data_IF_847177375522
#
_entry.id   IF_847177375522
#
_cell.length_a   1.000
_cell.length_b   1.000
_cell.length_c   1.000
_cell.angle_alpha   90.00
_cell.angle_beta   90.00
_cell.angle_gamma   90.00
#
_symmetry.space_group_name_H-M   'P 1'
#
loop_
_entity.id
_entity.type
_entity.pdbx_description
1 polymer ?
#
# COMPACT_ATOMS: atom_id res chain seq x y z
N UNK A 1 14.59 7.61 16.45
CA UNK A 1 15.52 7.72 15.56
C UNK A 1 16.71 8.13 15.35
N UNK A 2 17.68 7.22 16.05
CA UNK A 2 18.66 8.12 16.36
C UNK A 2 20.66 7.40 15.83
N UNK A 3 20.47 7.55 14.23
CA UNK A 3 21.23 6.44 13.41
C UNK A 3 22.70 7.49 13.86
N UNK A 4 23.09 7.21 15.04
CA UNK A 4 24.73 8.17 15.14
C UNK A 4 25.69 6.86 15.13
N UNK A 5 26.10 6.75 13.47
CA UNK A 5 27.31 5.88 13.40
C UNK A 5 27.98 6.11 12.06
N UNK A 6 28.25 7.39 12.17
CA UNK A 6 29.30 7.77 10.06
C UNK A 6 30.36 8.64 10.38
N UNK A 7 31.28 7.94 11.15
CA UNK A 7 32.83 9.26 11.29
C UNK A 7 33.09 9.67 9.95
N UNK A 8 33.40 10.96 9.70
CA UNK A 8 33.61 11.39 8.30
C UNK A 8 35.31 11.14 8.06
N UNK A 9 35.77 11.12 6.76
CA UNK A 9 37.05 11.84 6.58
C UNK A 9 36.45 13.28 5.23
N UNK A 10 36.98 13.97 5.43
CA UNK A 10 36.76 15.12 4.65
C UNK A 10 37.51 15.18 3.37
N UNK A 11 36.99 14.97 2.03
CA UNK A 11 37.76 15.17 0.88
C UNK A 11 36.77 16.52 0.54
N UNK A 12 37.76 16.92 -0.84
CA UNK A 12 37.14 18.41 -1.09
C UNK A 12 35.67 18.41 -2.10
N UNK A 13 35.70 19.64 -1.77
CA UNK A 13 34.16 20.11 -2.55
C UNK A 13 34.18 20.61 -3.98
N UNK A 14 33.87 19.79 -4.66
CA UNK A 14 33.46 20.68 -6.03
C UNK A 14 32.28 21.46 -5.93
N UNK A 15 32.80 22.47 -6.49
CA UNK A 15 31.16 23.69 -6.35
C UNK A 15 29.81 22.86 -7.60
N UNK A 16 29.33 22.57 -6.60
CA UNK A 16 28.22 22.13 -7.42
C UNK A 16 27.31 23.15 -7.17
N UNK A 17 26.39 23.64 -8.04
CA UNK A 17 25.38 24.54 -7.58
C UNK A 17 24.02 23.78 -7.43
N UNK A 18 24.15 23.01 -6.29
CA UNK A 18 23.22 22.54 -5.11
C UNK A 18 21.43 22.87 -5.51
N UNK A 19 20.68 22.67 -5.69
CA UNK A 19 18.81 22.79 -5.64
C UNK A 19 18.69 23.89 -4.51
N UNK A 20 18.31 24.22 -3.94
CA UNK A 20 17.91 25.29 -2.38
C UNK A 20 16.24 24.39 -2.28
N UNK A 21 15.70 24.42 -3.38
CA UNK A 21 13.86 23.89 -3.39
C UNK A 21 13.85 22.63 -3.35
N UNK A 22 12.88 22.21 -2.60
CA UNK A 22 12.67 20.45 -2.17
C UNK A 22 12.34 20.16 -3.87
N UNK A 23 11.80 21.12 -4.28
CA UNK A 23 10.58 19.88 -5.88
C UNK A 23 12.06 20.21 -6.66
N UNK A 24 13.25 21.17 -7.15
CA UNK A 24 13.88 21.17 -7.94
C UNK A 24 15.22 19.78 -7.19
N UNK A 25 15.30 19.83 -6.07
CA UNK A 25 16.34 19.00 -5.65
C UNK A 25 15.87 17.43 -6.08
N UNK A 26 14.30 16.87 -5.63
CA UNK A 26 13.39 15.74 -6.27
C UNK A 26 13.78 15.84 -7.50
N UNK A 27 13.29 16.88 -8.70
CA UNK A 27 13.68 16.51 -10.14
C UNK A 27 15.14 16.37 -10.78
N UNK A 28 15.47 16.60 -10.09
CA UNK A 28 16.92 16.39 -9.82
C UNK A 28 17.85 15.19 -9.92
N UNK A 29 17.10 14.33 -8.28
CA UNK A 29 17.16 13.29 -7.59
C UNK A 29 16.35 12.43 -9.14
N UNK A 30 15.39 12.58 -10.00
CA UNK A 30 14.58 11.84 -10.66
C UNK A 30 15.76 11.79 -11.62
N UNK A 31 15.96 13.40 -12.28
CA UNK A 31 16.67 12.96 -13.70
C UNK A 31 18.10 11.90 -13.08
N UNK A 32 18.62 12.12 -12.29
CA UNK A 32 19.71 11.24 -11.95
C UNK A 32 19.71 9.83 -11.72
N UNK A 33 18.50 9.62 -11.33
CA UNK A 33 17.77 8.00 -11.21
C UNK A 33 17.51 7.80 -12.13
N UNK A 34 16.64 8.16 -13.22
CA UNK A 34 16.37 7.50 -14.71
C UNK A 34 17.20 8.21 -15.98
N UNK A 35 17.99 9.28 -15.90
CA UNK A 35 19.39 9.49 -16.22
C UNK A 35 20.24 8.14 -16.85
N UNK A 36 20.34 7.64 -18.11
CA UNK A 36 21.99 7.21 -18.73
C UNK A 36 22.55 8.09 -18.46
N UNK A 37 23.22 7.78 -17.40
CA UNK A 37 24.96 8.28 -17.21
C UNK A 37 25.67 9.05 -15.83
N UNK A 38 24.24 9.35 -14.90
CA UNK A 38 23.99 9.88 -13.80
C UNK A 38 24.59 9.51 -12.32
N UNK A 39 26.08 9.84 -12.00
CA UNK A 39 25.92 9.70 -10.67
C UNK A 39 24.89 9.50 -9.64
N UNK A 40 24.95 9.27 -8.67
CA UNK A 40 25.46 7.67 -7.91
C UNK A 40 25.19 6.52 -8.91
N UNK A 41 24.00 6.70 -9.20
CA UNK A 41 23.51 5.34 -10.07
C UNK A 41 24.05 4.98 -10.67
N UNK A 42 24.74 5.29 -12.04
CA UNK A 42 25.64 4.97 -12.52
C UNK A 42 26.91 3.97 -12.01
N UNK A 43 26.99 4.74 -10.82
CA UNK A 43 28.52 3.62 -9.78
C UNK A 43 28.05 3.21 -8.60
N UNK A 44 27.11 2.28 -9.21
CA UNK A 44 26.28 0.91 -8.44
C UNK A 44 27.29 -0.19 -8.16
N UNK A 45 28.45 -0.58 -8.99
CA UNK A 45 29.21 -1.51 -8.92
C UNK A 45 30.49 -1.46 -8.66
N UNK A 46 30.54 -2.05 -7.73
CA UNK A 46 32.59 -1.79 -7.26
C UNK A 46 33.66 -2.59 -8.77
N UNK A 47 34.65 -1.27 -8.64
CA UNK A 47 35.36 -1.91 -9.59
C UNK A 47 36.07 -3.53 -9.49
N UNK A 48 36.26 -3.97 -10.89
CA UNK A 48 36.25 -5.34 -10.82
C UNK A 48 35.53 -6.79 -10.38
N UNK A 49 34.20 -5.98 -9.84
CA UNK A 49 33.12 -7.16 -9.76
C UNK A 49 32.51 -7.22 -11.13
N UNK A 50 31.99 -8.60 -11.47
CA UNK A 50 31.42 -9.10 -12.70
C UNK A 50 30.47 -9.90 -11.85
N UNK A 51 28.95 -9.74 -12.71
CA UNK A 51 28.13 -10.51 -12.56
C UNK A 51 27.95 -11.70 -13.25
N UNK A 52 26.92 -12.29 -13.18
CA UNK A 52 26.41 -13.09 -14.74
C UNK A 52 24.81 -12.74 -15.20
N UNK A 53 24.66 -12.90 -16.20
CA UNK A 53 23.24 -11.37 -16.82
C UNK A 53 22.30 -11.61 -15.52
N UNK A 54 21.92 -13.21 -15.23
CA UNK A 54 20.73 -13.93 -14.70
C UNK A 54 21.00 -12.98 -13.31
N UNK A 55 22.19 -12.60 -12.74
CA UNK A 55 21.92 -11.78 -11.28
C UNK A 55 22.72 -10.36 -11.51
N UNK A 56 22.53 -10.10 -12.82
CA UNK A 56 23.40 -8.69 -12.68
C UNK A 56 22.25 -7.63 -12.51
N UNK A 57 21.23 -7.98 -13.53
CA UNK A 57 19.95 -6.99 -13.25
C UNK A 57 19.52 -7.04 -11.78
N UNK A 58 19.17 -7.71 -11.03
CA UNK A 58 18.98 -8.03 -9.64
C UNK A 58 19.84 -7.57 -8.79
N UNK A 59 21.02 -7.54 -8.72
CA UNK A 59 22.15 -6.54 -8.15
C UNK A 59 21.84 -5.73 -8.78
N UNK A 60 21.60 -4.72 -9.54
CA UNK A 60 22.05 -3.42 -10.28
C UNK A 60 20.50 -2.59 -9.57
N UNK A 61 19.66 -3.50 -9.73
CA UNK A 61 18.14 -2.73 -8.87
C UNK A 61 18.18 -2.80 -7.42
N UNK A 62 18.69 -3.52 -7.05
CA UNK A 62 18.91 -3.23 -5.24
C UNK A 62 19.62 -2.58 -5.20
N UNK A 63 21.12 -2.41 -5.85
CA UNK A 63 21.70 -1.64 -5.17
C UNK A 63 21.40 0.30 -5.67
N UNK A 64 21.02 0.43 -6.88
CA UNK A 64 20.44 1.30 -7.04
C UNK A 64 19.07 1.56 -5.72
N UNK A 65 18.07 0.72 -5.83
CA UNK A 65 17.25 1.03 -4.68
C UNK A 65 17.70 1.64 -3.36
N UNK A 66 18.50 0.79 -2.87
CA UNK A 66 19.51 0.69 -1.56
C UNK A 66 19.88 2.78 -1.79
N UNK A 67 20.46 3.06 -3.28
CA UNK A 67 21.04 4.01 -2.96
C UNK A 67 19.98 5.16 -2.79
N UNK A 68 18.63 5.42 -3.67
CA UNK A 68 17.73 5.94 -3.62
C UNK A 68 17.20 6.08 -2.15
N UNK A 69 17.02 4.72 -1.33
CA UNK A 69 16.58 4.83 -0.11
C UNK A 69 18.06 6.02 0.66
N UNK A 70 18.97 5.66 0.37
CA UNK A 70 19.54 6.92 1.54
C UNK A 70 19.94 8.04 1.54
N UNK A 71 19.26 8.61 0.06
CA UNK A 71 19.00 9.82 -0.17
C UNK A 71 17.74 10.39 0.59
N UNK A 72 16.59 9.26 0.96
CA UNK A 72 15.42 9.54 1.36
C UNK A 72 15.19 9.46 3.09
N UNK A 73 16.50 8.64 3.75
CA UNK A 73 17.16 8.84 4.59
C UNK A 73 17.54 9.86 5.06
N UNK A 74 18.36 10.46 4.48
CA UNK A 74 19.57 11.52 4.90
C UNK A 74 18.82 12.80 4.95
N UNK A 75 17.86 13.10 3.81
CA UNK A 75 16.16 14.02 3.79
C UNK A 75 15.57 13.84 5.14
N UNK A 76 15.06 12.67 5.62
CA UNK A 76 14.52 12.26 7.23
C UNK A 76 15.39 12.76 7.64
N UNK A 77 16.31 12.56 8.47
CA UNK A 77 17.68 13.09 9.05
C UNK A 77 17.73 14.89 9.26
N UNK A 78 17.61 15.17 8.28
CA UNK A 78 17.78 16.92 8.23
C UNK A 78 15.73 17.43 8.32
N UNK A 79 15.15 16.92 7.99
CA UNK A 79 13.61 17.96 7.84
C UNK A 79 12.76 16.70 8.43
N UNK A 80 13.13 15.95 8.95
CA UNK A 80 11.98 14.63 9.30
C UNK A 80 11.26 13.45 8.46
N UNK A 81 10.88 12.79 9.10
CA UNK A 81 10.23 11.86 8.55
C UNK A 81 9.24 11.85 8.00
N UNK A 82 8.09 12.80 7.64
CA UNK A 82 6.68 13.38 7.04
C UNK A 82 7.34 13.85 5.83
N UNK A 83 8.43 14.91 6.01
CA UNK A 83 8.97 15.60 4.90
C UNK A 83 9.72 14.85 4.15
N UNK A 84 10.23 14.07 4.32
CA UNK A 84 10.68 12.75 4.07
C UNK A 84 9.61 11.81 2.59
N UNK A 85 8.54 11.48 3.67
CA UNK A 85 7.89 10.31 2.97
C UNK A 85 7.13 11.70 2.09
N UNK A 86 6.93 12.54 2.32
CA UNK A 86 6.24 13.99 1.39
C UNK A 86 7.10 14.03 -0.25
N UNK A 87 8.37 14.07 0.17
CA UNK A 87 9.21 14.21 -0.83
C UNK A 87 9.77 12.83 -1.43
N UNK A 88 9.15 11.52 -1.30
CA UNK A 88 9.50 10.27 -1.92
C UNK A 88 8.28 9.94 -2.64
N UNK A 89 6.93 10.72 -2.30
CA UNK A 89 5.45 10.46 -3.22
C UNK A 89 6.07 12.10 -4.24
N UNK A 90 6.57 12.52 -4.23
CA UNK A 90 6.95 14.04 -4.97
C UNK A 90 7.39 13.05 -6.16
N UNK A 91 8.93 12.59 -6.21
CA UNK A 91 9.81 11.75 -6.57
C UNK A 91 8.60 11.02 -7.56
N UNK A 92 7.95 9.88 -7.22
CA UNK A 92 7.20 8.45 -7.30
C UNK A 92 6.51 9.22 -8.38
N UNK A 93 5.80 10.65 -8.48
CA UNK A 93 5.03 11.38 -9.17
C UNK A 93 5.72 12.02 -10.07
N UNK A 94 7.09 12.49 -10.10
CA UNK A 94 7.65 12.82 -11.34
C UNK A 94 8.63 12.07 -11.78
N UNK A 95 9.03 10.28 -11.52
CA UNK A 95 9.51 9.65 -11.95
C UNK A 95 7.82 9.16 -12.95
N UNK A 96 7.07 8.83 -12.82
CA UNK A 96 5.59 8.58 -13.75
C UNK A 96 5.29 9.30 -14.50
N UNK A 97 5.52 10.86 -14.75
CA UNK A 97 5.12 11.94 -15.38
C UNK A 97 6.61 11.31 -16.48
N UNK A 98 7.69 11.07 -16.03
CA UNK A 98 8.77 10.95 -17.00
C UNK A 98 7.87 9.66 -17.96
N UNK A 99 8.09 8.54 -16.80
CA UNK A 99 7.57 7.22 -17.42
C UNK A 99 6.11 6.32 -16.83
N UNK A 100 5.78 6.77 -17.51
CA UNK A 100 4.31 5.44 -16.57
C UNK A 100 4.60 4.16 -15.96
N UNK A 101 3.93 4.05 -15.03
CA UNK A 101 4.33 3.21 -14.00
C UNK A 101 5.49 3.01 -13.50
N UNK A 102 6.14 3.88 -13.71
CA UNK A 102 7.78 3.77 -12.94
C UNK A 102 8.07 4.07 -11.78
N UNK A 103 6.61 5.18 -11.06
CA UNK A 103 6.57 5.71 -9.77
C UNK A 103 5.95 4.49 -8.81
N UNK A 104 5.03 3.72 -9.10
CA UNK A 104 4.94 2.68 -8.31
C UNK A 104 5.68 1.46 -7.98
N UNK A 105 6.84 1.29 -9.75
CA UNK A 105 7.65 0.04 -8.95
C UNK A 105 8.60 0.36 -8.10
N UNK A 106 9.18 1.80 -8.38
CA UNK A 106 10.28 2.41 -7.62
C UNK A 106 9.43 2.59 -6.06
N UNK A 107 8.46 2.95 -5.95
CA UNK A 107 7.78 2.97 -4.28
C UNK A 107 7.55 1.46 -3.74
N UNK A 108 7.82 0.49 -5.04
CA UNK A 108 7.32 -0.59 -4.32
C UNK A 108 8.73 -1.52 -4.00
N UNK A 109 9.99 -0.68 -4.43
CA UNK A 109 11.41 -1.04 -4.28
C UNK A 109 11.93 -0.42 -2.85
N UNK A 110 11.75 1.06 -2.64
CA UNK A 110 11.94 1.72 -1.79
C UNK A 110 11.02 1.13 -0.22
N UNK A 111 10.21 0.71 -0.46
CA UNK A 111 9.38 -0.45 0.51
C UNK A 111 10.60 -1.78 0.91
N UNK A 112 10.66 -2.57 -0.18
CA UNK A 112 11.16 -3.65 0.02
C UNK A 112 12.67 -2.99 0.72
N UNK A 113 13.50 -1.93 0.24
CA UNK A 113 14.61 -1.85 0.82
C UNK A 113 14.38 -0.97 2.37
N UNK A 114 13.52 -0.33 2.56
CA UNK A 114 13.09 -0.18 4.16
C UNK A 114 12.96 -0.90 4.65
N UNK A 115 12.15 -1.89 4.56
CA UNK A 115 11.52 -3.33 5.25
C UNK A 115 13.40 -4.60 5.17
N UNK A 116 13.79 -4.20 4.45
CA UNK A 116 15.25 -5.34 4.43
C UNK A 116 15.91 -4.38 5.19
N UNK A 117 16.00 -3.10 5.28
CA UNK A 117 17.21 -2.67 6.54
C UNK A 117 16.68 -2.20 7.91
N UNK A 118 15.61 -2.16 8.25
CA UNK A 118 14.57 -2.42 9.57
C UNK A 118 15.10 -4.31 9.71
N UNK A 119 14.85 -5.49 8.91
CA UNK A 119 15.10 -6.51 9.69
C UNK A 119 16.90 -6.79 9.91
N UNK A 120 17.55 -6.05 9.02
CA UNK A 120 18.72 -6.00 9.35
C UNK A 120 19.12 -5.64 10.37
N UNK A 121 18.26 -4.34 10.49
CA UNK A 121 18.58 -3.75 12.22
C UNK A 121 18.10 -4.73 12.95
N UNK A 122 17.11 -4.94 13.11
CA UNK A 122 16.49 -6.23 14.14
C UNK A 122 17.33 -7.44 14.43
N UNK A 123 18.25 -7.79 13.33
CA UNK A 123 19.71 -8.44 13.81
C UNK A 123 20.56 -8.11 14.91
N UNK A 124 20.46 -8.98 16.13
CA UNK A 124 21.63 -8.82 16.87
C UNK A 124 22.82 -8.54 16.99
N UNK A 125 23.86 -8.25 17.54
CA UNK A 125 25.18 -8.57 17.49
C UNK A 125 25.78 -9.74 17.33
N UNK A 126 25.12 -10.57 18.43
CA UNK A 126 25.68 -12.08 18.69
C UNK A 126 25.24 -12.84 17.29
N UNK A 127 24.12 -12.28 16.25
CA UNK A 127 23.52 -13.32 15.60
C UNK A 127 24.60 -12.97 14.26
N UNK A 128 25.18 -11.86 14.44
CA UNK A 128 26.22 -10.90 13.36
C UNK A 128 27.46 -11.73 13.51
N UNK A 129 27.87 -12.30 14.60
CA UNK A 129 29.09 -12.69 15.01
C UNK A 129 29.71 -14.06 14.51
N UNK A 130 30.51 -14.19 14.12
CA UNK A 130 30.79 -15.67 13.34
C UNK A 130 32.59 -15.92 14.08
N UNK A 131 32.35 -17.76 14.13
CA UNK A 131 34.04 -17.52 15.13
C UNK A 131 34.43 -18.27 13.44
N UNK A 132 35.40 -17.58 12.87
CA UNK A 132 36.59 -18.00 11.82
C UNK A 132 38.08 -18.19 12.65
N UNK A 133 38.66 -19.25 12.04
CA UNK A 133 40.06 -19.74 12.72
C UNK A 133 40.41 -18.78 14.39
N UNK A 134 38.94 -19.70 14.99
CA UNK A 134 39.03 -19.19 16.78
C UNK A 134 39.01 -17.82 16.78
N UNK A 135 39.00 -16.77 15.88
CA UNK A 135 38.55 -15.48 16.16
C UNK A 135 37.38 -15.04 15.55
N UNK A 136 36.73 -14.26 16.17
CA UNK A 136 35.26 -13.98 16.38
C UNK A 136 35.11 -12.54 15.17
N UNK A 137 34.35 -12.43 14.45
CA UNK A 137 34.21 -11.83 13.22
C UNK A 137 32.90 -11.50 13.01
N UNK A 138 32.61 -10.20 12.82
CA UNK A 138 31.27 -9.28 12.36
C UNK A 138 30.97 -8.87 11.04
N UNK A 139 29.99 -9.29 10.45
CA UNK A 139 29.42 -9.23 8.73
C UNK A 139 29.50 -8.37 9.15
N UNK A 140 29.01 -7.43 8.06
CA UNK A 140 28.94 -5.83 8.20
C UNK A 140 27.28 -6.09 7.65
N UNK A 141 26.68 -5.16 7.52
CA UNK A 141 25.18 -4.85 7.43
C UNK A 141 25.15 -5.03 5.66
N UNK A 142 26.21 -4.55 4.92
CA UNK A 142 25.72 -4.80 3.38
C UNK A 142 25.82 -6.29 3.04
N UNK A 143 26.83 -6.94 4.05
CA UNK A 143 26.37 -8.88 3.24
C UNK A 143 25.24 -9.30 3.81
N UNK A 144 24.28 -8.58 5.17
CA UNK A 144 23.06 -9.39 5.16
C UNK A 144 21.80 -8.42 4.02
N UNK A 145 22.24 -6.90 3.87
CA UNK A 145 21.71 -6.43 2.67
C UNK A 145 21.84 -7.27 1.22
N UNK A 146 23.13 -7.75 0.91
CA UNK A 146 22.94 -8.46 0.02
C UNK A 146 22.46 -10.29 -0.12
N UNK A 147 22.44 -10.43 1.06
CA UNK A 147 21.79 -11.58 0.96
C UNK A 147 19.92 -11.69 0.41
N UNK A 148 19.65 -10.51 1.61
CA UNK A 148 18.14 -10.46 1.27
C UNK A 148 17.99 -10.11 0.57
N UNK A 149 18.44 -9.20 -0.70
CA UNK A 149 18.41 -8.14 -1.51
C UNK A 149 18.55 -10.11 -2.89
N UNK A 150 19.31 -10.98 -2.90
CA UNK A 150 19.57 -12.09 -3.99
C UNK A 150 18.28 -12.73 -3.33
N UNK A 151 17.66 -12.92 -1.76
CA UNK A 151 16.92 -14.09 -1.50
C UNK A 151 15.41 -13.60 -1.20
N UNK A 152 14.73 -12.10 -1.48
CA UNK A 152 13.74 -11.74 -1.45
C UNK A 152 13.26 -11.07 -2.54
N UNK A 153 14.20 -10.37 -3.32
CA UNK A 153 13.82 -9.61 -4.74
C UNK A 153 13.06 -11.00 -5.84
N UNK A 154 11.86 -11.26 -6.27
CA UNK A 154 11.04 -11.50 -7.33
C UNK A 154 11.78 -12.30 -8.45
N UNK A 155 12.39 -11.55 -8.75
CA UNK A 155 12.90 -11.96 -9.99
C UNK A 155 14.84 -12.37 -10.30
N UNK A 156 14.55 -12.75 -8.68
CA UNK A 156 16.43 -13.31 -8.45
C UNK A 156 16.17 -15.08 -8.60
N UNK A 157 17.07 -14.82 -9.52
CA UNK A 157 17.77 -16.66 -9.79
C UNK A 157 17.47 -17.30 -7.90
N UNK A 158 17.93 -16.40 -7.09
CA UNK A 158 18.07 -17.72 -5.68
C UNK A 158 16.36 -17.28 -4.60
N UNK A 159 15.28 -17.23 -5.32
CA UNK A 159 14.07 -16.85 -4.43
C UNK A 159 13.57 -18.21 -4.94
N UNK A 160 13.18 -18.81 -3.44
CA UNK A 160 12.61 -19.40 -3.33
C UNK A 160 12.99 -20.40 -2.67
N UNK A 161 14.83 -20.87 -2.58
CA UNK A 161 15.19 -21.68 -2.08
C UNK A 161 16.79 -21.11 -0.72
N UNK A 162 15.66 -21.46 0.86
CA UNK A 162 16.91 -21.22 1.41
C UNK A 162 18.12 -21.76 1.75
N UNK A 163 18.27 -23.06 1.06
CA UNK A 163 19.56 -23.63 0.90
C UNK A 163 20.92 -23.73 -0.06
N UNK A 164 20.33 -23.26 -1.05
CA UNK A 164 20.91 -23.12 -2.45
C UNK A 164 21.94 -21.92 -2.05
N UNK A 165 23.46 -22.32 -1.99
CA UNK A 165 24.62 -21.77 -2.61
C UNK A 165 23.96 -20.34 -3.36
N UNK A 166 24.31 -18.75 -2.52
CA UNK A 166 24.59 -17.84 -3.46
C UNK A 166 25.83 -17.81 -4.40
N UNK A 167 26.65 -18.70 -4.77
CA UNK A 167 27.76 -18.77 -5.39
C UNK A 167 28.81 -17.69 -5.41
N UNK A 168 29.11 -17.09 -3.82
CA UNK A 168 30.09 -16.09 -3.88
C UNK A 168 29.55 -14.56 -4.16
N UNK A 169 27.69 -14.44 -4.42
CA UNK A 169 27.18 -13.46 -5.06
C UNK A 169 26.75 -12.19 -4.23
N UNK A 170 26.58 -12.69 -2.86
CA UNK A 170 25.95 -12.15 -1.54
C UNK A 170 27.09 -11.38 -1.61
N UNK A 171 29.34 -12.10 -1.55
CA UNK A 171 30.15 -10.91 -1.09
C UNK A 171 30.10 -9.96 -2.17
N UNK A 172 30.27 -10.79 -3.61
CA UNK A 172 30.13 -9.56 -4.49
C UNK A 172 29.14 -8.17 -4.54
N UNK A 173 28.08 -8.69 -4.38
CA UNK A 173 27.45 -7.54 -3.94
C UNK A 173 27.03 -7.13 -2.88
N UNK A 174 27.75 -7.26 -1.56
CA UNK A 174 27.85 -6.36 -0.29
C UNK A 174 29.12 -5.74 -0.60
N UNK A 175 29.88 -5.49 -1.63
CA UNK A 175 31.35 -5.23 -2.31
C UNK A 175 30.24 -3.82 -2.65
N UNK A 176 30.05 -4.05 -3.64
CA UNK A 176 29.11 -3.58 -4.63
C UNK A 176 28.24 -2.03 -3.72
N UNK A 177 27.20 -2.69 -2.54
CA UNK A 177 26.87 -1.75 -1.54
C UNK A 177 27.59 -1.12 -1.16
N UNK A 178 28.70 -1.47 -0.44
CA UNK A 178 29.52 -0.60 0.67
C UNK A 178 30.34 0.63 -0.43
N UNK A 179 30.81 0.25 -1.95
CA UNK A 179 31.36 1.06 -2.85
C UNK A 179 30.06 2.28 -2.88
N UNK A 180 28.81 1.81 -3.13
CA UNK A 180 27.68 2.50 -4.23
C UNK A 180 27.08 3.38 -3.11
N UNK A 181 27.04 2.83 -1.66
CA UNK A 181 27.02 3.83 -0.41
C UNK A 181 28.00 4.86 -0.26
N UNK A 182 29.65 5.15 -0.62
CA UNK A 182 30.42 5.92 -0.51
C UNK A 182 30.51 7.10 -1.52
N UNK A 183 30.03 6.11 -2.59
CA UNK A 183 29.55 7.01 -4.38
C UNK A 183 28.78 7.93 -3.60
N UNK A 184 27.22 7.39 -3.06
CA UNK A 184 25.92 7.88 -2.99
C UNK A 184 25.91 9.10 -2.47
N UNK A 185 26.72 9.07 -0.82
CA UNK A 185 27.18 10.14 0.50
C UNK A 185 27.48 10.93 -0.39
N UNK A 186 28.84 10.95 -0.84
CA UNK A 186 30.00 12.02 -1.80
C UNK A 186 28.53 13.26 -2.28
N UNK A 187 27.60 12.62 -3.16
CA UNK A 187 26.49 13.41 -3.75
C UNK A 187 25.42 13.83 -3.17
N UNK A 188 24.72 12.61 -2.57
CA UNK A 188 23.71 13.18 -1.47
C UNK A 188 23.98 13.88 -0.33
N UNK A 189 24.99 13.99 0.34
CA UNK A 189 24.94 15.03 1.72
C UNK A 189 25.40 16.19 1.53
N UNK A 190 25.85 16.61 0.18
CA UNK A 190 25.66 18.22 -0.31
C UNK A 190 24.34 18.61 -0.81
N UNK A 191 24.15 17.51 -1.53
CA UNK A 191 23.11 17.98 -1.96
C UNK A 191 21.29 18.36 -1.01
N UNK A 192 21.38 17.26 0.09
CA UNK A 192 20.69 17.56 1.02
C UNK A 192 20.89 18.61 1.83
N UNK A 193 22.03 18.59 2.13
CA UNK A 193 22.60 20.23 3.42
C UNK A 193 22.20 21.26 2.21
N UNK A 194 21.91 21.43 0.91
CA UNK A 194 21.64 22.64 0.62
C UNK A 194 19.86 23.20 0.39
N UNK A 195 19.41 21.70 0.41
CA UNK A 195 18.11 22.29 -0.01
C UNK A 195 17.20 22.55 1.46
N UNK A 196 16.26 22.97 1.54
CA UNK A 196 15.30 23.32 2.50
C UNK A 196 13.66 23.02 1.62
N UNK A 197 13.08 22.32 3.09
CA UNK A 197 11.52 21.81 2.88
C UNK A 197 10.79 22.94 2.88
N UNK A 198 9.88 23.09 1.92
CA UNK A 198 8.29 23.27 2.06
C UNK A 198 7.78 22.53 0.91
N UNK A 199 6.40 21.89 1.94
CA UNK A 199 5.55 21.56 1.58
C UNK A 199 4.83 21.81 0.10
N UNK A 200 4.58 23.24 0.14
CA UNK A 200 3.98 23.96 -0.91
C UNK A 200 4.70 24.40 -2.47
N UNK A 201 5.76 23.75 -2.34
CA UNK A 201 6.69 23.87 -3.25
C UNK A 201 6.49 22.65 -4.33
N UNK A 202 6.33 21.15 -3.60
CA UNK A 202 6.22 19.86 -4.40
C UNK A 202 4.84 20.10 -5.21
N UNK A 203 5.30 19.18 -6.13
CA UNK A 203 4.19 19.24 -7.11
C UNK A 203 2.72 18.26 -6.47
N UNK A 204 1.79 18.90 -6.89
CA UNK A 204 0.52 18.31 -6.90
C UNK A 204 0.45 16.94 -6.70
N UNK A 205 0.39 16.43 -5.57
CA UNK A 205 -0.31 14.92 -5.50
C UNK A 205 -0.74 14.02 -6.18
N UNK A 206 -0.36 13.21 -7.16
CA UNK A 206 -1.50 12.40 -7.79
C UNK A 206 -2.20 11.32 -7.09
N UNK A 207 -3.62 11.34 -7.30
CA UNK A 207 -4.76 9.91 -6.64
C UNK A 207 -3.55 8.70 -7.00
N UNK A 208 -3.68 7.79 -5.67
CA UNK A 208 -3.66 6.23 -6.07
C UNK A 208 -4.08 6.00 -6.85
N UNK A 209 -3.87 4.89 -7.55
CA UNK A 209 -4.76 4.17 -8.38
C UNK A 209 -5.74 3.01 -7.95
N UNK A 210 -5.49 2.72 -6.32
CA UNK A 210 -5.97 1.55 -5.46
C UNK A 210 -6.00 2.57 -4.40
N UNK A 211 -7.02 3.73 -4.23
CA UNK A 211 -7.05 4.34 -3.00
C UNK A 211 -7.33 4.02 -1.40
N UNK A 212 -6.92 3.72 -0.38
CA UNK A 212 -7.65 3.21 1.09
C UNK A 212 -8.91 4.37 1.04
N UNK A 213 -9.52 4.21 1.82
CA UNK A 213 -11.18 4.59 2.17
C UNK A 213 -10.87 6.03 2.24
N UNK A 214 -10.03 6.26 3.16
CA UNK A 214 -9.91 7.82 3.48
C UNK A 214 -9.01 8.79 2.46
N UNK A 215 -7.95 8.34 1.78
CA UNK A 215 -7.63 9.11 0.30
C UNK A 215 -8.92 9.22 -0.83
N UNK A 216 -9.49 7.86 -0.60
CA UNK A 216 -10.70 7.65 -1.27
C UNK A 216 -11.82 8.57 -1.50
N UNK A 217 -12.20 9.00 -0.30
CA UNK A 217 -13.00 10.44 0.20
C UNK A 217 -12.52 11.72 0.13
N UNK A 218 -10.90 11.81 0.22
CA UNK A 218 -10.88 13.04 -0.34
C UNK A 218 -11.16 13.17 -2.35
N UNK A 219 -10.97 12.12 -2.62
CA UNK A 219 -11.20 12.14 -4.21
C UNK A 219 -12.08 12.46 -4.29
N UNK A 220 -13.29 12.11 -3.58
CA UNK A 220 -14.61 12.72 -3.88
C UNK A 220 -14.74 14.15 -3.79
N UNK A 221 -14.34 14.45 -2.74
CA UNK A 221 -14.45 16.25 -2.36
C UNK A 221 -13.79 17.17 -3.53
N UNK A 222 -12.49 16.19 -3.56
CA UNK A 222 -11.70 17.59 -4.47
C UNK A 222 -12.64 18.02 -5.90
N UNK A 223 -12.07 19.77 -5.76
CA UNK A 223 -12.90 20.31 -6.98
C UNK A 223 -14.31 19.82 -7.00
N UNK A 224 -15.37 19.23 -6.22
CA UNK A 224 -16.22 18.31 -6.45
C UNK A 224 -17.51 19.34 -6.31
N UNK A 225 -18.65 20.14 -6.58
CA UNK A 225 -19.73 20.89 -6.12
C UNK A 225 -20.48 20.42 -5.36
N UNK A 226 -20.83 19.02 -5.64
CA UNK A 226 -21.63 18.31 -4.59
C UNK A 226 -21.17 18.43 -2.83
N UNK A 227 -20.03 18.97 -2.82
CA UNK A 227 -19.66 19.58 -1.21
C UNK A 227 -20.06 20.85 -1.04
N UNK A 228 -19.71 20.99 0.01
CA UNK A 228 -19.30 22.66 0.21
C UNK A 228 -17.92 23.04 0.13
N UNK A 229 -17.87 24.53 -0.43
CA UNK A 229 -17.08 24.85 -1.29
C UNK A 229 -15.50 24.71 0.01
N UNK A 230 -15.47 24.84 1.43
CA UNK A 230 -14.24 24.54 2.47
C UNK A 230 -13.87 23.37 2.36
N UNK A 231 -15.25 22.64 1.84
CA UNK A 231 -14.43 20.58 1.49
C UNK A 231 -13.69 20.09 0.34
N UNK A 232 -14.23 21.40 -0.49
CA UNK A 232 -13.85 20.83 -2.30
C UNK A 232 -11.83 20.85 -2.01
N UNK A 233 -11.41 21.73 -1.57
CA UNK A 233 -10.01 22.18 -0.81
C UNK A 233 -9.51 20.65 -0.35
N UNK A 234 -8.27 19.95 -1.34
CA UNK A 234 -7.67 18.87 -0.49
C UNK A 234 -6.23 19.89 -0.78
N UNK A 235 -5.12 19.26 0.25
CA UNK A 235 -4.03 19.51 0.22
C UNK A 235 -3.13 18.49 0.00
N UNK A 236 -1.44 18.58 -0.17
CA UNK A 236 -0.56 17.65 0.10
C UNK A 236 -0.84 17.18 0.89
N UNK A 237 -0.87 17.89 2.39
CA UNK A 237 -0.82 16.91 3.95
C UNK A 237 -2.16 16.01 3.73
N UNK A 238 -3.55 16.72 3.52
CA UNK A 238 -4.66 15.80 3.71
C UNK A 238 -4.44 14.48 3.55
N UNK A 239 -4.00 14.22 2.13
CA UNK A 239 -3.66 13.35 1.60
C UNK A 239 -2.44 12.42 2.26
N UNK A 240 -1.79 12.76 2.52
CA UNK A 240 -0.77 12.22 3.22
C UNK A 240 -0.82 11.70 4.14
N UNK A 241 -2.11 12.18 5.62
CA UNK A 241 -2.58 11.57 6.73
C UNK A 241 -3.52 11.08 5.97
N UNK A 242 -4.26 11.48 4.85
CA UNK A 242 -5.74 9.78 4.62
C UNK A 242 -4.39 8.80 3.98
N UNK A 243 -3.41 8.29 3.52
CA UNK A 243 -2.43 7.77 3.43
C UNK A 243 -1.90 6.67 4.36
N UNK A 244 -1.34 7.54 5.29
CA UNK A 244 -1.44 7.04 6.74
C UNK A 244 -2.20 6.37 7.81
N UNK A 245 -3.62 6.79 7.62
CA UNK A 245 -4.82 5.90 7.96
C UNK A 245 -5.08 5.04 7.45
N UNK A 246 -5.20 4.99 6.08
CA UNK A 246 -5.42 4.34 5.05
C UNK A 246 -4.70 2.70 5.58
N UNK A 247 -3.25 3.08 5.66
CA UNK A 247 -2.12 1.73 5.67
C UNK A 247 -1.92 1.92 6.81
N UNK A 248 -2.31 2.44 8.30
CA UNK A 248 -2.35 2.11 9.45
C UNK A 248 -4.03 1.08 9.63
N UNK A 249 -4.86 1.24 9.05
CA UNK A 249 -6.06 0.11 8.79
C UNK A 249 -6.06 -0.58 8.33
N UNK A 250 -5.07 -1.31 7.05
CA UNK A 250 -4.75 -2.51 6.76
C UNK A 250 -4.01 -3.16 7.05
N UNK A 251 -2.93 -2.47 8.15
CA UNK A 251 -1.55 -3.08 9.05
C UNK A 251 -2.56 -3.70 10.46
N UNK A 252 -3.21 -3.13 10.60
CA UNK A 252 -4.24 -3.47 11.90
C UNK A 252 -4.99 -4.78 12.02
N UNK A 253 -5.29 -4.63 10.68
CA UNK A 253 -6.13 -6.37 9.64
C UNK A 253 -5.46 -7.01 9.43
N UNK A 254 -3.89 -7.01 8.74
CA UNK A 254 -2.60 -8.04 8.80
C UNK A 254 -2.42 -8.69 10.20
N UNK A 255 -2.77 -7.61 11.42
CA UNK A 255 -2.18 -8.34 12.59
C UNK A 255 -2.86 -8.91 13.01
N UNK A 256 -4.05 -8.84 13.27
CA UNK A 256 -5.42 -9.30 13.88
C UNK A 256 -5.68 -10.53 12.88
N UNK A 257 -5.02 -10.62 11.48
CA UNK A 257 -5.36 -12.12 10.91
C UNK A 257 -4.59 -12.91 10.89
N UNK A 258 -3.25 -11.94 11.31
CA UNK A 258 -2.17 -13.00 11.73
C UNK A 258 -2.16 -13.79 13.14
N UNK A 259 -2.67 -13.25 13.88
CA UNK A 259 -3.25 -13.62 15.60
C UNK A 259 -4.78 -15.10 14.99
N UNK A 260 -5.61 -14.64 14.26
CA UNK A 260 -6.79 -15.64 14.36
C UNK A 260 -6.19 -16.93 13.66
N UNK A 261 -5.64 -16.69 12.62
CA UNK A 261 -4.66 -17.88 11.64
C UNK A 261 -3.97 -18.76 12.59
N UNK A 262 -3.30 -18.04 13.51
CA UNK A 262 -1.77 -18.95 14.40
C UNK A 262 -2.56 -19.51 15.00
N UNK A 263 -3.76 -18.87 16.04
CA UNK A 263 -4.78 -19.29 17.04
C UNK A 263 -5.19 -20.81 16.55
N UNK A 264 -5.86 -20.37 15.18
CA UNK A 264 -6.58 -21.36 14.23
C UNK A 264 -6.10 -22.31 14.16
N UNK A 265 -4.23 -22.24 13.47
CA UNK A 265 -3.53 -23.46 13.43
C UNK A 265 -2.66 -24.11 14.68
N UNK A 266 -3.01 -23.40 15.76
CA UNK A 266 -2.63 -24.22 17.06
C UNK A 266 -3.57 -24.88 17.11
N UNK A 267 -4.50 -25.44 16.78
CA UNK A 267 -6.08 -26.27 17.40
C UNK A 267 -5.55 -27.58 16.46
N UNK A 268 -4.77 -28.69 17.17
CA UNK A 268 -4.43 -30.13 16.74
C UNK A 268 -6.21 -30.44 16.55
N UNK A 269 -6.73 -30.81 17.67
CA UNK A 269 -7.90 -31.31 17.71
C UNK A 269 -9.41 -30.30 17.75
N UNK A 270 -10.34 -30.92 17.96
CA UNK A 270 -11.30 -30.22 17.44
C UNK A 270 -12.33 -29.85 18.76
N UNK A 271 -12.38 -29.09 19.80
CA UNK A 271 -13.20 -29.27 20.91
C UNK A 271 -14.39 -29.96 21.16
N UNK A 272 -15.04 -29.98 22.20
CA UNK A 272 -16.33 -31.03 21.92
C UNK A 272 -17.76 -30.52 20.95
N UNK A 273 -17.63 -28.98 21.47
CA UNK A 273 -18.61 -28.01 20.98
C UNK A 273 -17.83 -27.08 19.71
N UNK A 274 -17.31 -28.16 18.44
CA UNK A 274 -16.42 -27.69 17.52
C UNK A 274 -17.70 -26.93 16.72
N UNK A 275 -18.51 -27.27 16.22
CA UNK A 275 -19.83 -26.26 16.04
C UNK A 275 -19.35 -24.70 15.81
N UNK A 276 -20.25 -23.92 17.13
CA UNK A 276 -19.97 -22.41 17.62
C UNK A 276 -18.62 -22.36 17.68
N UNK A 277 -17.76 -23.51 17.68
CA UNK A 277 -15.82 -23.05 17.54
C UNK A 277 -15.90 -22.74 16.41
N UNK A 278 -15.90 -23.47 14.76
CA UNK A 278 -15.98 -23.40 14.12
C UNK A 278 -16.41 -22.22 13.43
N UNK A 279 -18.16 -22.07 13.94
CA UNK A 279 -18.87 -20.68 13.44
C UNK A 279 -18.03 -19.74 14.43
N UNK A 280 -17.64 -19.34 15.31
CA UNK A 280 -16.90 -18.10 15.69
C UNK A 280 -15.57 -18.29 14.84
N UNK A 281 -15.10 -18.63 14.45
CA UNK A 281 -13.82 -18.69 13.22
C UNK A 281 -14.24 -18.11 11.80
N UNK A 282 -15.22 -18.86 11.41
CA UNK A 282 -15.76 -18.07 10.34
C UNK A 282 -16.50 -16.50 10.20
N UNK A 283 -16.91 -16.52 10.98
CA UNK A 283 -17.73 -14.99 11.41
C UNK A 283 -16.71 -13.97 11.83
N UNK A 284 -15.63 -14.43 12.34
CA UNK A 284 -14.77 -13.58 12.82
C UNK A 284 -13.55 -13.55 11.17
N UNK A 285 -13.50 -14.11 10.54
CA UNK A 285 -12.56 -14.03 9.07
C UNK A 285 -13.68 -13.26 8.14
N UNK A 286 -14.94 -13.76 8.48
CA UNK A 286 -16.11 -13.06 7.32
C UNK A 286 -15.64 -11.54 7.43
N UNK A 287 -15.80 -11.24 9.07
CA UNK A 287 -15.71 -9.64 9.69
C UNK A 287 -14.11 -8.80 9.04
N UNK A 288 -13.34 -9.54 9.27
CA UNK A 288 -12.24 -9.18 8.97
C UNK A 288 -12.05 -8.69 7.50
N UNK A 289 -12.26 -9.70 6.28
CA UNK A 289 -12.49 -9.84 5.22
C UNK A 289 -13.60 -8.43 4.61
N UNK A 290 -14.98 -8.39 5.61
CA UNK A 290 -15.67 -7.00 5.38
C UNK A 290 -14.89 -5.32 5.67
N UNK A 291 -13.93 -5.80 6.56
CA UNK A 291 -13.09 -4.73 6.79
C UNK A 291 -11.97 -4.51 6.09
N UNK A 292 -11.66 -5.25 5.28
CA UNK A 292 -10.53 -5.14 4.53
C UNK A 292 -11.01 -4.46 2.79
N UNK A 293 -12.63 -5.15 3.03
CA UNK A 293 -13.12 -4.15 1.22
C UNK A 293 -13.14 -2.52 2.09
N UNK A 294 -13.50 -2.20 3.29
CA UNK A 294 -14.27 -1.31 3.55
C UNK A 294 -12.74 -0.38 3.84
N UNK A 295 -11.36 -0.97 3.76
CA UNK A 295 -10.94 -0.55 3.76
C UNK A 295 -9.70 0.11 2.85
N UNK A 296 -10.25 -0.49 1.68
CA UNK A 296 -9.98 -0.44 0.24
C UNK A 296 -8.37 -0.91 0.18
N UNK A 297 -7.66 0.42 -0.84
CA UNK A 297 -6.44 0.01 -0.89
C UNK A 297 -5.83 -0.99 -1.59
N UNK A 298 -4.43 -0.79 -1.76
CA UNK A 298 -3.83 -2.53 -2.60
C UNK A 298 -3.78 -3.21 -1.30
N UNK A 299 -4.47 -4.48 -1.09
CA UNK A 299 -4.69 -5.70 -0.39
C UNK A 299 -5.00 -6.48 -0.79
N UNK A 300 -4.76 -6.66 -2.30
CA UNK A 300 -5.34 -8.11 -2.94
C UNK A 300 -4.64 -9.35 -2.34
N UNK A 301 -3.31 -9.62 -1.62
CA UNK A 301 -2.43 -10.45 -1.24
C UNK A 301 -3.02 -10.86 0.55
N UNK A 302 -3.84 -9.94 0.72
CA UNK A 302 -4.28 -10.21 2.26
C UNK A 302 -5.58 -10.70 1.69
N UNK A 303 -6.10 -10.20 0.72
CA UNK A 303 -7.68 -10.84 0.71
C UNK A 303 -7.71 -12.43 0.43
N UNK A 304 -6.37 -12.75 -0.67
CA UNK A 304 -6.02 -14.33 -0.55
C UNK A 304 -5.96 -15.01 0.81
N UNK A 305 -4.92 -14.11 1.28
CA UNK A 305 -4.44 -15.12 2.67
C UNK A 305 -5.74 -15.29 3.69
N UNK A 306 -6.67 -14.46 4.12
CA UNK A 306 -7.97 -14.27 4.43
C UNK A 306 -9.01 -15.19 3.53
N UNK A 307 -9.11 -15.85 2.28
CA UNK A 307 -9.92 -16.72 1.51
C UNK A 307 -9.33 -17.88 1.90
N UNK A 308 -8.14 -17.93 1.60
CA UNK A 308 -7.47 -19.29 2.41
C UNK A 308 -7.42 -20.03 3.13
N UNK A 309 -7.30 -19.31 4.15
CA UNK A 309 -8.37 -19.43 5.70
C UNK A 309 -9.38 -19.89 6.19
N UNK A 310 -10.08 -19.08 5.52
CA UNK A 310 -11.71 -19.26 5.26
C UNK A 310 -12.03 -20.57 4.61
N UNK A 311 -11.42 -21.08 3.29
CA UNK A 311 -11.50 -21.89 2.80
C UNK A 311 -11.27 -23.48 3.96
N UNK A 312 -10.26 -23.27 4.50
CA UNK A 312 -9.39 -23.99 5.39
C UNK A 312 -10.40 -24.49 6.58
N UNK A 313 -10.70 -23.38 7.75
CA UNK A 313 -12.24 -23.52 8.03
C UNK A 313 -13.25 -24.27 8.04
N UNK A 314 -13.86 -24.06 6.53
CA UNK A 314 -14.52 -24.65 6.22
C UNK A 314 -14.26 -26.05 5.19
N UNK A 315 -13.24 -26.30 5.10
CA UNK A 315 -12.91 -27.95 4.44
C UNK A 315 -12.73 -28.67 5.96
N UNK A 316 -12.70 -28.19 7.37
CA UNK A 316 -12.54 -28.52 9.07
C UNK A 316 -14.04 -29.14 8.81
N UNK A 317 -15.44 -27.88 8.91
CA UNK A 317 -16.23 -27.95 8.97
C UNK A 317 -17.33 -29.41 7.90
N UNK A 318 -16.63 -29.56 6.56
CA UNK A 318 -17.44 -30.18 6.03
C UNK A 318 -16.95 -31.64 6.33
N UNK A 319 -15.62 -32.21 6.59
CA UNK A 319 -14.79 -32.73 7.59
C UNK A 319 -16.02 -33.80 8.48
N UNK A 320 -16.29 -32.79 9.40
CA UNK A 320 -17.07 -32.78 10.61
C UNK A 320 -18.75 -33.63 9.93
N UNK A 321 -18.95 -32.60 9.47
CA UNK A 321 -21.04 -33.13 8.99
C UNK A 321 -20.54 -34.02 7.68
N UNK A 322 -19.38 -34.60 6.61
CA UNK A 322 -19.76 -35.13 5.92
C UNK A 322 -20.67 -36.53 5.33
N UNK A 323 -20.53 -37.39 6.40
CA UNK A 323 -21.90 -38.06 7.11
C UNK A 323 -23.59 -37.99 6.86
N UNK A 324 -23.61 -36.72 7.75
CA UNK A 324 -24.89 -35.73 7.13
C UNK A 324 -25.20 -35.50 6.06
N UNK A 325 -25.86 -35.90 4.81
CA UNK A 325 -26.21 -35.10 3.86
C UNK A 325 -26.68 -33.51 3.83
N UNK A 326 -27.92 -33.49 4.59
CA UNK A 326 -28.40 -32.86 5.30
C UNK A 326 -27.61 -31.53 5.56
N UNK A 327 -27.11 -32.03 6.33
CA UNK A 327 -26.52 -30.42 7.30
C UNK A 327 -25.33 -30.50 6.44
N UNK A 328 -24.81 -30.76 5.36
CA UNK A 328 -23.56 -30.40 4.44
C UNK A 328 -24.73 -29.51 2.65
N UNK A 329 -25.71 -29.96 2.97
CA UNK A 329 -26.57 -29.03 2.06
C UNK A 329 -26.87 -27.96 2.39
N UNK A 330 -26.99 -27.40 3.98
CA UNK A 330 -27.70 -26.62 4.28
C UNK A 330 -26.49 -25.32 4.55
N UNK A 331 -25.23 -26.38 4.88
CA UNK A 331 -23.84 -25.60 4.86
C UNK A 331 -23.70 -24.82 3.63
N UNK A 332 -23.57 -25.47 2.32
CA UNK A 332 -23.63 -24.85 0.95
C UNK A 332 -24.35 -24.33 0.57
N UNK A 333 -25.81 -24.16 1.04
CA UNK A 333 -27.10 -23.55 0.94
C UNK A 333 -26.50 -21.74 1.86
N UNK A 334 -26.12 -22.14 3.10
CA UNK A 334 -25.60 -20.97 3.74
C UNK A 334 -24.47 -20.04 3.39
N UNK A 335 -23.23 -20.84 2.64
CA UNK A 335 -22.16 -20.55 1.90
C UNK A 335 -22.73 -19.15 0.79
N UNK A 336 -23.23 -20.40 -0.02
CA UNK A 336 -23.84 -19.64 -1.13
C UNK A 336 -24.54 -18.21 -1.23
N UNK A 337 -25.52 -17.97 -0.13
CA UNK A 337 -26.19 -17.20 -0.13
C UNK A 337 -25.39 -15.86 1.07
N UNK A 338 -24.26 -16.64 1.84
CA UNK A 338 -23.23 -15.27 2.37
C UNK A 338 -22.58 -14.57 1.56
N UNK A 339 -21.66 -15.74 0.40
CA UNK A 339 -21.39 -14.90 -0.63
C UNK A 339 -22.11 -13.56 -1.73
N UNK A 340 -22.92 -14.45 -2.10
CA UNK A 340 -24.25 -13.37 -2.92
C UNK A 340 -24.32 -12.05 -2.31
N UNK A 341 -24.99 -12.31 -0.94
CA UNK A 341 -24.93 -11.17 -0.35
C UNK A 341 -24.13 -9.95 -0.28
N UNK A 342 -22.65 -11.02 0.17
CA UNK A 342 -21.43 -10.22 0.33
C UNK A 342 -21.08 -9.14 -1.07
N UNK A 343 -21.34 -10.32 -1.93
CA UNK A 343 -21.02 -9.43 -3.69
C UNK A 343 -21.53 -8.18 -3.89
N UNK A 344 -22.99 -8.34 -3.22
CA UNK A 344 -24.11 -6.99 -3.00
C UNK A 344 -24.11 -5.91 -2.59
N UNK A 345 -23.04 -6.09 -1.02
CA UNK A 345 -23.10 -5.45 -0.37
C UNK A 345 -21.55 -4.55 -0.38
N UNK A 346 -20.67 -5.38 -0.81
CA UNK A 346 -19.10 -5.01 -0.75
C UNK A 346 -18.70 -4.74 -2.12
N UNK A 347 -19.52 -4.49 -3.17
CA UNK A 347 -18.89 -4.43 -5.02
C UNK A 347 -19.15 -3.22 -4.93
N UNK A 348 -19.00 -2.08 -4.19
CA UNK A 348 -18.52 -0.91 -4.79
C UNK A 348 -18.20 -0.20 -3.67
N UNK A 349 -16.79 0.40 -3.33
CA UNK A 349 -16.37 1.29 -2.27
C UNK A 349 -17.22 2.17 -1.41
N UNK A 350 -18.08 3.05 -2.11
CA UNK A 350 -18.95 3.68 -0.77
C UNK A 350 -19.72 2.76 0.04
N UNK A 351 -20.22 1.50 -0.66
CA UNK A 351 -21.16 0.81 -0.12
C UNK A 351 -20.27 0.03 1.29
N UNK A 352 -19.28 -0.35 1.02
CA UNK A 352 -18.46 -1.11 1.71
C UNK A 352 -17.92 0.24 3.06
N UNK A 353 -17.64 1.41 2.93
CA UNK A 353 -17.10 2.58 3.44
C UNK A 353 -18.44 2.74 4.54
N UNK A 354 -19.49 2.75 3.65
CA UNK A 354 -21.11 3.61 4.45
C UNK A 354 -21.21 1.90 5.36
N UNK A 355 -21.05 0.99 5.38
CA UNK A 355 -21.12 -0.37 6.13
C UNK A 355 -20.18 -0.75 7.44
N UNK A 356 -19.57 -0.24 7.09
CA UNK A 356 -18.49 -0.06 8.14
C UNK A 356 -18.55 0.52 9.68
N UNK A 357 -17.57 0.07 10.49
CA UNK A 357 -17.79 -0.02 11.83
C UNK A 357 -17.39 1.79 11.93
N UNK A 358 -17.89 2.76 12.00
CA UNK A 358 -16.32 4.00 12.57
C UNK A 358 -16.31 4.57 10.48
N UNK A 359 -17.61 4.64 9.88
CA UNK A 359 -17.40 5.36 8.33
C UNK A 359 -17.16 6.45 8.38
N UNK A 360 -15.97 6.69 7.28
CA UNK A 360 -14.84 7.53 6.83
C UNK A 360 -15.45 8.76 6.68
N UNK A 361 -17.20 8.16 6.04
CA UNK A 361 -17.98 8.99 5.39
C UNK A 361 -18.81 9.90 6.11
N UNK A 362 -18.72 11.50 6.20
CA UNK A 362 -19.26 11.87 7.50
C UNK A 362 -21.35 12.04 6.77
N UNK A 363 -22.09 11.68 7.97
CA UNK A 363 -23.55 11.77 7.49
C UNK A 363 -23.91 12.71 6.36
N UNK A 364 -23.39 14.01 6.54
CA UNK A 364 -23.62 15.16 5.58
C UNK A 364 -23.30 15.17 4.57
N UNK A 365 -22.09 14.09 4.37
CA UNK A 365 -21.38 13.99 3.11
C UNK A 365 -21.68 12.45 2.31
N UNK A 366 -22.87 11.64 2.93
CA UNK A 366 -23.22 10.41 2.49
C UNK A 366 -23.90 10.60 1.08
N UNK A 367 -24.85 11.26 0.84
CA UNK A 367 -25.38 11.84 -0.54
C UNK A 367 -24.36 12.42 -1.45
N UNK A 368 -23.72 13.51 -0.77
CA UNK A 368 -22.68 14.09 -2.46
C UNK A 368 -21.67 12.88 -2.70
N UNK A 369 -21.01 11.90 -1.97
CA UNK A 369 -20.35 11.30 -1.96
C UNK A 369 -20.70 9.79 -3.19
N UNK A 370 -21.84 9.64 -2.90
CA UNK A 370 -22.82 8.63 -3.61
C UNK A 370 -22.80 9.21 -5.16
N UNK A 371 -23.35 10.44 -5.32
CA UNK A 371 -23.27 11.07 -6.08
C UNK A 371 -21.85 11.39 -7.02
N UNK A 372 -20.49 11.10 -6.21
CA UNK A 372 -19.32 11.45 -7.10
C UNK A 372 -19.19 10.42 -7.91
N UNK A 373 -19.85 8.86 -6.86
CA UNK A 373 -19.19 7.47 -7.86
C UNK A 373 -19.83 7.61 -9.30
N UNK A 374 -19.02 6.59 -9.97
CA UNK A 374 -19.35 6.35 -11.58
C UNK A 374 -21.25 5.79 -11.58
N UNK A 375 -21.67 6.17 -12.61
CA UNK A 375 -22.93 5.53 -12.81
C UNK A 375 -23.12 3.68 -12.83
N UNK A 376 -21.90 3.60 -12.99
CA UNK A 376 -21.68 1.80 -12.92
C UNK A 376 -22.04 2.03 -11.46
N UNK A 377 -21.04 1.78 -10.71
CA UNK A 377 -21.10 2.10 -9.08
C UNK A 377 -21.71 2.65 -8.10
N UNK A 378 -22.65 3.09 -8.46
CA UNK A 378 -23.75 3.74 -8.25
C UNK A 378 -24.91 2.74 -8.54
N UNK A 379 -25.03 2.13 -9.62
CA UNK A 379 -26.03 1.06 -9.48
C UNK A 379 -25.74 -0.38 -8.95
N UNK A 380 -24.32 -0.47 -8.71
CA UNK A 380 -24.02 -1.75 -7.46
C UNK A 380 -24.92 -1.03 -6.19
N UNK A 381 -24.21 0.26 -5.79
CA UNK A 381 -24.50 0.48 -4.67
C UNK A 381 -26.33 0.56 -4.43
N UNK A 382 -26.84 1.25 -5.32
CA UNK A 382 -28.58 1.22 -5.42
C UNK A 382 -29.25 -0.78 -5.42
N UNK A 383 -28.27 -1.38 -6.38
CA UNK A 383 -28.69 -2.75 -6.01
C UNK A 383 -28.71 -3.44 -4.92
N UNK A 384 -27.57 -2.99 -4.36
CA UNK A 384 -26.77 -3.46 -2.92
C UNK A 384 -28.20 -3.16 -1.48
N UNK A 385 -28.26 -1.68 -1.95
CA UNK A 385 -29.36 -1.52 -0.81
C UNK A 385 -30.83 -1.67 -0.91
N UNK A 386 -31.36 -1.82 -1.91
CA UNK A 386 -32.58 -2.53 -2.60
C UNK A 386 -32.56 -3.96 -2.00
N UNK A 387 -31.55 -4.65 -2.12
CA UNK A 387 -31.49 -6.37 -1.36
C UNK A 387 -31.58 -6.29 -0.46
N UNK A 388 -31.21 -5.46 0.77
CA UNK A 388 -31.18 -5.67 1.95
C UNK A 388 -32.49 -4.10 2.39
N UNK A 389 -33.11 -5.01 3.07
CA UNK A 389 -34.74 -4.57 3.80
C UNK A 389 -33.97 -3.30 4.91
N UNK A 390 -32.88 -3.80 5.93
CA UNK A 390 -32.71 -2.90 6.23
C UNK A 390 -31.67 -1.45 5.99
N UNK A 391 -31.64 -1.15 4.78
CA UNK A 391 -31.17 -0.36 4.00
C UNK A 391 -32.35 0.63 3.17
N UNK A 392 -33.56 0.37 3.24
CA UNK A 392 -34.67 0.77 1.84
C UNK A 392 -34.90 2.19 3.00
N UNK A 393 -34.82 2.57 4.46
CA UNK A 393 -34.69 3.92 4.61
C UNK A 393 -33.62 4.63 4.21
N UNK A 394 -32.37 4.25 4.28
CA UNK A 394 -30.86 5.00 3.84
C UNK A 394 -31.26 5.03 2.45
N UNK A 395 -31.82 3.90 1.26
CA UNK A 395 -32.01 4.44 -0.22
C UNK A 395 -33.25 5.21 -0.33
N UNK A 396 -34.34 5.64 0.56
CA UNK A 396 -34.81 6.52 0.36
C UNK A 396 -34.83 8.24 0.72
N UNK A 397 -33.84 7.77 1.68
CA UNK A 397 -33.24 9.01 2.09
C UNK A 397 -32.01 9.67 1.04
N UNK A 398 -31.58 8.78 0.75
CA UNK A 398 -30.40 8.84 -0.41
C UNK A 398 -31.46 9.54 -1.70
N UNK A 399 -32.26 9.11 -2.32
CA UNK A 399 -33.19 9.65 -3.35
C UNK A 399 -33.72 11.16 -3.23
N UNK A 400 -34.46 11.06 -2.08
CA UNK A 400 -34.77 12.40 -1.70
C UNK A 400 -33.78 13.86 -1.46
N UNK A 401 -32.71 13.51 -1.05
CA UNK A 401 -31.58 14.41 -0.85
C UNK A 401 -31.28 14.41 -1.90
N UNK A 402 -30.76 13.50 -3.00
CA UNK A 402 -29.80 13.53 -4.29
C UNK A 402 -30.63 14.13 -5.27
N UNK A 403 -32.23 14.38 -5.15
CA UNK A 403 -32.21 15.57 -6.27
C UNK A 403 -32.64 16.61 -5.88
N UNK A 404 -32.34 16.74 -4.71
CA UNK A 404 -32.69 18.12 -3.67
C UNK A 404 -30.80 19.12 -3.94
N UNK A 405 -30.03 18.09 -3.89
CA UNK A 405 -28.67 18.40 -3.83
C UNK A 405 -28.19 19.04 -5.60
N UNK A 406 -28.66 17.87 -6.18
CA UNK A 406 -28.48 18.32 -7.80
C UNK A 406 -29.64 19.26 -8.35
N UNK A 407 -30.99 19.77 -7.91
CA UNK A 407 -31.37 21.29 -8.09
C UNK A 407 -31.05 22.23 -7.59
N UNK A 408 -30.65 22.30 -6.34
CA UNK A 408 -29.82 23.01 -5.72
C UNK A 408 -28.70 23.95 -6.91
N UNK A 409 -27.71 22.67 -7.20
CA UNK A 409 -26.06 22.93 -8.22
C UNK A 409 -26.76 22.97 -9.35
N UNK A 410 -27.86 22.85 -10.31
CA UNK A 410 -28.47 23.47 -11.38
C UNK A 410 -28.76 24.81 -11.54
N UNK A 411 -29.35 24.62 -10.23
CA UNK A 411 -29.61 26.43 -10.12
C UNK A 411 -28.84 27.62 -9.45
N UNK A 412 -27.42 26.77 -9.61
CA UNK A 412 -25.86 27.54 -8.77
C UNK A 412 -25.12 27.40 -10.10
N UNK A 413 -25.88 26.65 -11.37
CA UNK A 413 -25.11 27.08 -12.75
C UNK A 413 -24.40 25.74 -12.87
N UNK A 414 -24.10 24.84 -12.13
CA UNK A 414 -23.25 23.90 -12.23
C UNK A 414 -24.19 23.02 -12.65
N UNK A 415 -23.26 22.15 -13.92
CA UNK A 415 -24.31 21.06 -15.05
C UNK A 415 -23.07 20.16 -15.10
N UNK A 416 -23.09 19.09 -14.52
CA UNK A 416 -22.91 17.78 -14.46
C UNK A 416 -23.48 16.76 -15.75
N UNK A 417 -22.55 16.54 -17.04
CA UNK A 417 -23.66 15.86 -17.99
C UNK A 417 -24.00 14.62 -17.39
N UNK A 418 -23.70 13.52 -16.07
CA UNK A 418 -24.09 12.39 -15.92
C UNK A 418 -25.33 12.55 -14.59
N UNK A 419 -25.39 13.60 -13.74
CA UNK A 419 -26.56 13.68 -13.39
C UNK A 419 -27.86 13.37 -13.46
N UNK A 420 -28.47 13.51 -14.27
CA UNK A 420 -29.73 13.22 -15.22
C UNK A 420 -29.46 11.47 -15.45
N UNK A 421 -28.43 10.55 -15.56
CA UNK A 421 -28.81 9.15 -15.26
C UNK A 421 -28.20 8.53 -14.22
N UNK A 422 -27.49 9.29 -13.56
CA UNK A 422 -27.59 9.34 -11.98
C UNK A 422 -28.67 8.72 -10.71
N UNK A 423 -29.27 10.11 -10.75
CA UNK A 423 -31.27 10.34 -10.84
C UNK A 423 -31.68 9.38 -11.03
N UNK A 424 -32.05 8.65 -12.79
CA UNK A 424 -32.68 7.65 -12.67
C UNK A 424 -32.10 6.61 -12.53
N UNK A 425 -30.92 6.35 -12.17
CA UNK A 425 -30.37 5.13 -11.66
C UNK A 425 -31.24 4.94 -10.05
N UNK A 426 -31.12 6.20 -9.32
CA UNK A 426 -31.75 6.59 -7.80
C UNK A 426 -33.24 6.27 -8.01
N UNK A 427 -33.91 6.16 -8.93
CA UNK A 427 -35.15 6.28 -8.84
C UNK A 427 -35.73 5.13 -9.42
N UNK A 428 -34.77 4.12 -10.30
CA UNK A 428 -35.39 2.92 -11.15
C UNK A 428 -35.71 1.94 -10.22
N UNK A 429 -37.04 1.09 -10.17
CA UNK A 429 -37.49 0.33 -9.60
C UNK A 429 -36.98 -1.32 -9.30
N UNK A 430 -36.67 -1.30 -7.96
CA UNK A 430 -35.88 -2.76 -8.20
C UNK A 430 -36.25 -3.65 -9.48
N UNK A 431 -35.20 -4.15 -10.33
CA UNK A 431 -35.64 -5.17 -11.31
C UNK A 431 -35.95 -4.52 -12.81
N UNK A 432 -35.57 -3.25 -13.01
CA UNK A 432 -36.06 -2.54 -13.94
C UNK A 432 -34.45 -2.20 -15.35
N UNK A 433 -33.10 -2.17 -14.43
CA UNK A 433 -31.83 -2.42 -15.16
C UNK A 433 -31.90 -2.78 -16.49
N UNK A 434 -31.75 -2.29 -17.46
CA UNK A 434 -31.32 -2.74 -18.49
C UNK A 434 -30.21 -3.70 -18.97
N UNK A 435 -30.18 -4.30 -19.06
CA UNK A 435 -29.25 -5.60 -19.00
C UNK A 435 -27.58 -5.30 -20.05
#
# INVERSE_FOLDING_TARGET
MDLRFWKTEKRHEEVHNWPTGTHESIRQLVDMYQGDGAPPFTSWAAPGITFTSDVEQTARTGVNGYQLALWFWLFAEKHGTIAARMARESFCLLADAAQPTSGDTIDALLDFENRLAHSVEAISAEQRTFRQEGLSVELPTEFFLATGTLRLTPDSPYVGNQDASLQGNDYKLADCFRHATEKALAVFRPMIQAVEFDAKLLPNWKWSALPGAAERHLQRRYSNPLFPLHRQLVTAHDVHEARLADNQALQDIRNEFTEVRHTFSQTQELPLNWQPFLQGYRDHVDRLDERRLAAGGQNTSLGDAIAALRADILATWRSEIQKNRHSLATLEQDEARKAERRALLYGCDWTAQLLSHGSLIPPEEVVPALLSESPADLEKAVIGLQAEPRLHETLAHCKAAAHRLVSELRAAGHNSPDMSDKLRILDDPPGQMPA
#
